data_IF_874558761773
#
_entry.id   IF_874558761773
#
_cell.length_a   1.000
_cell.length_b   1.000
_cell.length_c   1.000
_cell.angle_alpha   90.00
_cell.angle_beta   90.00
_cell.angle_gamma   90.00
#
_symmetry.space_group_name_H-M   'P 1'
#
loop_
_entity.id
_entity.type
_entity.pdbx_description
1 polymer ?
#
# COMPACT_ATOMS: atom_id res chain seq x y z
N UNK A 1 1.50 -12.35 -13.47
CA UNK A 1 3.15 -11.11 -13.07
C UNK A 1 2.85 -9.96 -13.66
N UNK A 2 2.65 -8.71 -13.85
CA UNK A 2 2.54 -7.46 -14.18
C UNK A 2 3.54 -7.20 -14.42
N UNK A 3 4.53 -7.44 -15.53
CA UNK A 3 5.49 -7.03 -15.93
C UNK A 3 5.15 -5.76 -16.44
N UNK A 4 5.88 -4.55 -15.71
CA UNK A 4 5.92 -3.26 -16.31
C UNK A 4 7.15 -3.79 -17.51
N UNK A 5 6.23 -2.91 -18.65
CA UNK A 5 6.97 -3.01 -20.06
C UNK A 5 7.69 -1.71 -20.43
N UNK A 6 8.82 -1.20 -20.05
CA UNK A 6 9.30 -0.40 -20.65
C UNK A 6 9.60 0.11 -21.99
N UNK A 7 9.79 1.05 -22.05
CA UNK A 7 10.17 1.00 -24.30
C UNK A 7 11.60 1.28 -24.00
N UNK A 8 11.92 0.83 -25.46
CA UNK A 8 13.53 0.30 -25.75
C UNK A 8 13.95 1.84 -25.44
N UNK A 9 15.15 2.33 -24.84
CA UNK A 9 15.89 3.05 -24.56
C UNK A 9 15.40 4.30 -23.31
N UNK A 10 14.71 3.40 -22.47
CA UNK A 10 14.62 3.96 -21.07
C UNK A 10 15.74 3.43 -20.60
N UNK A 11 16.25 4.05 -19.60
CA UNK A 11 17.49 4.31 -18.87
C UNK A 11 17.10 4.53 -17.56
N UNK A 12 17.77 3.35 -16.20
CA UNK A 12 17.65 4.20 -15.04
C UNK A 12 16.30 3.15 -14.11
N UNK A 13 16.33 2.50 -14.69
CA UNK A 13 14.95 1.69 -14.06
C UNK A 13 14.97 0.85 -13.05
N UNK A 14 14.17 1.93 -11.69
CA UNK A 14 14.46 1.38 -10.08
C UNK A 14 12.90 0.83 -9.96
N UNK A 15 12.81 -0.14 -9.48
CA UNK A 15 11.66 -0.53 -9.19
C UNK A 15 11.92 -1.71 -7.76
N UNK A 16 10.45 -1.67 -7.42
CA UNK A 16 10.31 -2.53 -5.99
C UNK A 16 9.04 -3.26 -6.10
N UNK A 17 9.13 -3.69 -5.11
CA UNK A 17 7.45 -4.88 -4.52
C UNK A 17 7.48 -4.14 -3.35
N UNK A 18 6.08 -3.82 -2.88
CA UNK A 18 5.62 -3.68 -1.47
C UNK A 18 4.03 -4.37 -1.45
N UNK A 19 4.23 -5.08 -0.18
CA UNK A 19 2.94 -5.48 0.33
C UNK A 19 1.57 -4.04 0.96
N UNK A 20 0.66 -4.29 0.21
CA UNK A 20 -0.23 -3.36 0.59
C UNK A 20 -0.97 -2.93 2.36
N UNK A 21 -0.93 -4.42 2.63
CA UNK A 21 -1.15 -4.51 4.41
C UNK A 21 0.15 -5.12 5.04
N UNK A 22 -0.02 -5.10 6.32
CA UNK A 22 0.68 -5.94 7.34
C UNK A 22 0.05 -7.66 7.39
N UNK A 23 -0.93 -7.52 6.94
CA UNK A 23 -2.14 -8.97 6.68
C UNK A 23 -1.78 -9.42 5.36
N UNK A 24 -2.10 -9.06 4.50
CA UNK A 24 -1.90 -8.82 2.67
C UNK A 24 -0.50 -9.36 1.49
N UNK A 25 0.29 -10.19 3.17
CA UNK A 25 1.37 -10.00 2.35
C UNK A 25 2.01 -10.75 0.73
N UNK A 26 1.14 -11.47 1.04
CA UNK A 26 0.89 -12.23 -0.58
C UNK A 26 0.34 -11.68 -1.92
N UNK A 27 -0.10 -10.50 -1.99
CA UNK A 27 -0.06 -9.91 -2.33
C UNK A 27 0.62 -8.35 -2.98
N UNK A 28 1.35 -8.04 -3.91
CA UNK A 28 2.11 -6.96 -4.05
C UNK A 28 1.54 -5.97 -4.81
N UNK A 29 1.54 -4.35 -4.26
CA UNK A 29 2.06 -3.32 -5.24
C UNK A 29 3.28 -3.32 -5.49
N UNK A 30 3.62 -3.01 -6.67
CA UNK A 30 5.01 -3.05 -7.80
C UNK A 30 4.81 -1.45 -8.05
N UNK A 31 5.95 -0.86 -7.48
CA UNK A 31 6.10 0.70 -8.36
C UNK A 31 7.60 0.39 -8.96
N UNK A 32 7.91 1.11 -10.28
CA UNK A 32 8.95 0.86 -11.05
C UNK A 32 8.79 2.83 -11.24
N UNK A 33 10.02 2.88 -11.23
CA UNK A 33 10.36 4.74 -12.15
C UNK A 33 11.63 4.15 -13.42
N UNK A 34 11.56 4.96 -14.38
CA UNK A 34 12.38 4.71 -15.57
C UNK A 34 12.91 6.28 -15.62
N UNK A 35 13.42 6.66 -16.34
CA UNK A 35 14.22 8.12 -16.90
C UNK A 35 12.97 9.31 -17.33
N UNK A 36 11.42 8.40 -17.64
CA UNK A 36 10.55 8.98 -18.71
C UNK A 36 9.53 9.09 -17.72
N UNK A 37 9.13 8.06 -16.97
CA UNK A 37 8.16 7.96 -16.11
C UNK A 37 8.25 6.85 -14.96
N UNK A 38 7.09 7.11 -14.10
CA UNK A 38 6.74 6.20 -12.73
C UNK A 38 5.30 5.45 -13.05
N UNK A 39 5.14 4.19 -13.08
CA UNK A 39 4.43 3.11 -13.06
C UNK A 39 4.52 2.09 -11.53
N UNK A 40 2.97 2.66 -11.51
CA UNK A 40 2.64 1.49 -10.01
C UNK A 40 1.68 1.02 -10.61
N UNK A 41 1.84 -0.03 -9.58
CA UNK A 41 0.28 -1.23 -9.89
C UNK A 41 -0.27 -1.64 -8.51
N UNK A 42 -1.14 -1.15 -8.25
CA UNK A 42 -1.86 -1.85 -7.03
C UNK A 42 -3.22 -2.62 -7.17
N UNK A 43 -2.80 -3.69 -6.75
CA UNK A 43 -4.03 -4.78 -6.32
C UNK A 43 -5.24 -4.53 -6.22
N UNK A 44 -6.82 -4.30 -6.64
CA UNK A 44 -7.78 -4.44 -6.18
C UNK A 44 -7.79 -5.53 -5.36
N UNK A 45 -8.63 -5.34 -4.46
CA UNK A 45 -9.57 -6.33 -3.66
C UNK A 45 -10.82 -5.97 -2.61
N UNK A 46 -11.59 -7.42 -2.75
CA UNK A 46 -12.56 -7.42 -2.45
C UNK A 46 -12.38 -7.81 -0.56
N UNK A 47 -12.92 -6.65 0.44
CA UNK A 47 -12.77 -6.73 1.83
C UNK A 47 -11.23 -6.78 2.03
N UNK A 48 -10.44 -6.38 0.86
CA UNK A 48 -9.01 -6.67 1.37
C UNK A 48 -7.90 -8.41 1.59
N UNK A 49 -9.18 -9.00 1.17
CA UNK A 49 -8.54 -10.33 0.73
C UNK A 49 -8.76 -11.15 -0.12
N UNK A 50 -9.85 -10.85 -1.34
CA UNK A 50 -10.06 -11.87 -2.33
C UNK A 50 -9.39 -10.80 -3.64
N UNK A 51 -8.52 -11.12 -4.39
CA UNK A 51 -7.72 -10.31 -5.35
C UNK A 51 -9.23 -10.02 -6.89
N UNK A 52 -9.37 -9.20 -7.15
CA UNK A 52 -10.44 -8.78 -7.90
C UNK A 52 -9.58 -8.39 -9.24
N UNK A 53 -8.47 -8.02 -9.28
CA UNK A 53 -7.92 -7.23 -10.50
C UNK A 53 -6.34 -6.67 -9.91
N UNK A 54 -6.19 -5.62 -10.85
CA UNK A 54 -4.87 -4.48 -10.76
C UNK A 54 -5.43 -3.78 -11.18
N UNK A 55 -4.79 -2.71 -10.73
CA UNK A 55 -5.42 -0.69 -11.23
C UNK A 55 -3.22 -0.66 -11.52
N UNK A 56 -3.13 -0.18 -13.05
CA UNK A 56 -1.99 -0.02 -13.26
C UNK A 56 -1.80 1.36 -13.64
N UNK A 57 -1.30 2.65 -13.17
CA UNK A 57 -1.14 4.06 -13.30
C UNK A 57 0.26 4.63 -14.09
N UNK A 58 -0.04 4.93 -14.88
CA UNK A 58 1.86 5.40 -15.21
C UNK A 58 1.50 7.53 -15.35
N UNK A 59 2.45 7.68 -14.62
CA UNK A 59 2.87 9.24 -14.66
C UNK A 59 4.08 9.56 -15.00
N UNK A 60 4.00 10.54 -15.84
CA UNK A 60 5.22 10.73 -17.02
C UNK A 60 6.30 11.46 -15.82
N UNK A 61 7.12 11.70 -15.90
CA UNK A 61 8.37 11.95 -14.74
C UNK A 61 8.39 13.28 -14.98
N UNK A 62 7.86 14.06 -15.84
CA UNK A 62 8.15 15.81 -16.08
C UNK A 62 7.24 16.34 -15.70
N UNK A 63 5.75 15.37 -15.53
CA UNK A 63 4.84 16.15 -14.78
C UNK A 63 4.91 15.85 -13.06
N UNK A 64 5.81 15.40 -12.83
CA UNK A 64 5.75 14.67 -10.73
C UNK A 64 6.63 16.26 -10.33
N UNK A 65 6.46 17.12 -9.20
CA UNK A 65 7.19 17.83 -8.56
C UNK A 65 7.60 17.89 -7.72
N UNK A 66 7.02 16.57 -6.85
CA UNK A 66 7.88 16.02 -5.62
C UNK A 66 7.21 14.77 -5.22
N UNK A 67 8.39 13.80 -4.73
CA UNK A 67 7.88 12.16 -3.92
C UNK A 67 8.05 12.49 -2.61
N UNK A 68 6.81 12.39 -2.32
CA UNK A 68 6.94 12.50 -0.92
C UNK A 68 6.27 11.11 0.14
N UNK A 69 7.02 10.56 1.40
CA UNK A 69 6.63 9.65 1.79
C UNK A 69 5.97 10.33 3.13
N UNK A 70 5.19 9.41 3.35
CA UNK A 70 4.04 9.54 5.01
C UNK A 70 3.97 8.32 5.65
N UNK A 71 3.66 8.55 6.85
CA UNK A 71 2.53 7.79 7.74
C UNK A 71 1.54 7.91 7.73
N UNK A 72 0.37 7.23 7.26
CA UNK A 72 -0.88 7.47 7.60
C UNK A 72 -1.56 6.61 8.95
N UNK A 73 -1.94 7.21 10.25
CA UNK A 73 -2.98 6.91 10.75
C UNK A 73 -4.10 6.47 10.31
N UNK A 74 -4.84 5.63 10.90
CA UNK A 74 -6.18 5.33 10.34
C UNK A 74 -7.38 5.12 11.49
N UNK A 75 -7.51 5.86 12.10
CA UNK A 75 -8.37 5.98 13.21
C UNK A 75 -9.45 4.77 13.28
N UNK A 76 -10.49 5.14 12.27
CA UNK A 76 -11.11 4.17 11.74
C UNK A 76 -11.21 2.67 11.91
N UNK A 77 -9.73 2.10 11.67
CA UNK A 77 -9.35 1.07 11.53
C UNK A 77 -8.77 0.76 13.00
N UNK A 78 -8.38 1.51 14.01
CA UNK A 78 -8.55 1.59 15.12
C UNK A 78 -9.44 1.10 15.94
N UNK A 79 -10.48 2.01 16.01
CA UNK A 79 -11.80 1.97 16.57
C UNK A 79 -12.65 0.87 16.20
N UNK A 80 -12.72 0.05 15.08
CA UNK A 80 -13.44 -0.77 14.32
C UNK A 80 -12.64 -2.55 15.02
N UNK A 81 -11.32 -2.01 15.23
CA UNK A 81 -10.22 -3.05 15.45
C UNK A 81 -10.74 -3.50 17.41
N UNK A 82 -10.74 -2.47 17.85
CA UNK A 82 -10.80 -2.68 19.35
C UNK A 82 -12.66 -3.19 19.19
N UNK A 83 -13.07 -2.34 18.87
CA UNK A 83 -14.45 -2.83 18.52
C UNK A 83 -15.15 -4.44 18.64
N UNK A 84 -14.25 -5.13 17.50
CA UNK A 84 -14.49 -6.24 16.68
C UNK A 84 -13.65 -7.70 18.21
N UNK A 85 -12.48 -6.65 19.03
CA UNK A 85 -11.45 -7.47 19.82
C UNK A 85 -12.60 -7.56 21.01
N UNK A 86 -13.36 -6.74 21.84
CA UNK A 86 -14.04 -6.71 22.82
C UNK A 86 -15.27 -7.99 22.41
N UNK A 87 -15.93 -7.56 21.48
CA UNK A 87 -17.08 -8.81 20.94
C UNK A 87 -16.16 -9.92 20.74
N UNK A 88 -15.20 -10.41 19.94
CA UNK A 88 -14.54 -11.42 20.04
C UNK A 88 -14.47 -11.99 21.49
N UNK A 89 -13.36 -11.28 22.35
CA UNK A 89 -13.35 -11.60 23.40
C UNK A 89 -14.77 -11.90 24.44
N UNK A 90 -16.23 -11.34 24.00
CA UNK A 90 -17.68 -11.55 24.77
C UNK A 90 -18.04 -12.77 24.37
N UNK A 91 -17.71 -13.02 23.21
CA UNK A 91 -18.28 -14.30 22.42
C UNK A 91 -17.64 -15.69 23.16
N UNK A 92 -16.71 -15.65 23.70
CA UNK A 92 -15.69 -16.75 24.16
C UNK A 92 -16.47 -17.85 24.73
N UNK A 93 -17.68 -17.21 25.58
CA UNK A 93 -18.05 -18.10 26.28
C UNK A 93 -19.38 -19.18 25.41
N UNK A 94 -19.99 -18.51 24.08
CA UNK A 94 -20.89 -18.49 23.75
C UNK A 94 -20.47 -19.51 22.25
N UNK A 95 -19.27 -19.55 21.80
CA UNK A 95 -18.90 -19.90 20.65
C UNK A 95 -17.12 -19.43 20.41
N UNK A 96 -16.62 -20.02 20.31
CA UNK A 96 -15.24 -19.91 20.44
C UNK A 96 -14.75 -20.10 18.87
N UNK A 97 -15.65 -20.78 18.03
CA UNK A 97 -15.24 -20.59 16.80
C UNK A 97 -15.90 -18.76 15.88
N UNK A 98 -16.42 -18.18 16.53
CA UNK A 98 -17.61 -16.76 15.87
C UNK A 98 -16.17 -15.87 16.58
N UNK A 99 -16.07 -16.14 17.87
CA UNK A 99 -14.92 -15.50 18.78
C UNK A 99 -13.84 -15.64 18.30
N UNK A 100 -13.08 -17.01 17.47
CA UNK A 100 -11.50 -16.37 16.69
C UNK A 100 -11.88 -15.80 15.58
N UNK A 101 -12.71 -15.93 14.91
CA UNK A 101 -12.78 -15.04 13.70
C UNK A 101 -12.74 -13.38 13.89
N UNK A 102 -13.82 -13.40 15.00
CA UNK A 102 -13.80 -11.70 15.23
C UNK A 102 -12.30 -11.28 15.76
N UNK A 103 -12.09 -11.84 16.55
CA UNK A 103 -10.03 -11.64 17.08
C UNK A 103 -9.55 -11.64 16.00
N UNK A 104 -9.20 -12.21 14.75
CA UNK A 104 -8.85 -12.14 13.58
C UNK A 104 -9.01 -10.98 12.63
N UNK A 105 -10.54 -10.93 12.76
CA UNK A 105 -10.52 -9.31 12.02
C UNK A 105 -10.26 -8.21 12.98
N UNK A 106 -10.44 -8.56 14.05
CA UNK A 106 -10.13 -7.01 15.16
C UNK A 106 -7.96 -7.37 15.00
N UNK A 107 -7.65 -8.38 14.92
CA UNK A 107 -6.14 -8.23 14.45
C UNK A 107 -5.88 -7.59 13.02
N UNK A 108 -6.56 -7.68 12.32
CA UNK A 108 -6.36 -7.36 11.08
C UNK A 108 -6.72 -5.60 11.20
N UNK A 109 -7.34 -5.35 11.65
CA UNK A 109 -8.05 -4.23 11.84
C UNK A 109 -7.02 -3.07 12.23
N UNK A 110 -6.05 -3.77 13.76
CA UNK A 110 -5.63 -3.33 14.46
C UNK A 110 -4.15 -3.30 13.88
N UNK A 111 -3.54 -4.03 13.05
CA UNK A 111 -2.49 -4.16 12.42
C UNK A 111 -2.37 -3.14 10.86
N UNK A 112 -3.48 -2.74 10.57
CA UNK A 112 -3.46 -1.93 9.39
C UNK A 112 -3.86 0.08 10.10
N UNK A 113 -4.16 -0.32 11.39
CA UNK A 113 -4.00 1.13 12.07
C UNK A 113 -3.38 2.02 11.41
N UNK A 114 -1.84 1.68 11.16
CA UNK A 114 -0.57 2.10 10.68
C UNK A 114 -0.23 1.96 9.37
N UNK A 115 -0.10 3.07 8.31
CA UNK A 115 0.12 2.75 6.66
C UNK A 115 1.41 3.53 6.28
N UNK A 116 1.98 3.08 5.81
CA UNK A 116 3.33 4.08 4.88
C UNK A 116 2.19 4.23 3.73
N UNK A 117 2.59 5.75 3.60
CA UNK A 117 2.08 5.91 2.20
C UNK A 117 2.91 6.89 1.07
N UNK A 118 3.43 6.57 -0.24
CA UNK A 118 3.99 7.12 -1.10
C UNK A 118 3.09 8.33 -2.00
N UNK A 119 3.54 9.57 -1.92
CA UNK A 119 2.54 10.31 -3.15
C UNK A 119 3.44 11.21 -3.78
N UNK A 120 3.03 10.96 -5.36
CA UNK A 120 3.55 11.68 -6.17
C UNK A 120 2.94 12.50 -6.58
N UNK A 121 3.34 14.05 -6.28
CA UNK A 121 2.62 15.41 -6.48
C UNK A 121 2.86 15.54 -7.84
N UNK A 122 1.96 16.33 -8.72
CA UNK A 122 1.98 16.81 -9.83
C UNK A 122 2.09 18.24 -10.10
N UNK A 123 2.73 18.89 -10.65
CA UNK A 123 3.12 20.28 -11.15
C UNK A 123 1.48 20.94 -10.65
N UNK A 124 0.48 20.52 -11.31
CA UNK A 124 -0.94 21.25 -10.97
C UNK A 124 -1.70 20.90 -9.59
N UNK A 125 -0.68 20.21 -8.85
CA UNK A 125 -1.18 20.12 -7.53
C UNK A 125 -1.95 19.19 -6.80
N UNK A 126 -2.38 17.91 -8.33
CA UNK A 126 -2.75 16.57 -7.56
C UNK A 126 -2.02 15.77 -7.21
N UNK A 127 -2.27 14.92 -6.35
CA UNK A 127 -1.61 14.04 -5.94
C UNK A 127 -1.97 12.55 -5.93
N UNK A 128 -1.36 11.24 -6.31
CA UNK A 128 -1.25 10.24 -6.64
C UNK A 128 -0.81 9.16 -5.79
N UNK A 129 -1.37 8.74 -4.82
CA UNK A 129 -0.71 8.05 -3.46
C UNK A 129 -1.05 6.42 -3.43
N UNK A 130 0.27 5.91 -3.05
CA UNK A 130 0.44 4.45 -3.02
C UNK A 130 0.54 3.77 -1.46
N UNK A 131 -0.21 3.55 -1.32
CA UNK A 131 0.03 2.78 -0.18
C UNK A 131 0.46 1.65 0.44
N UNK A 132 1.18 1.56 1.51
CA UNK A 132 1.94 0.26 1.44
C UNK A 132 2.29 -0.02 3.00
N UNK A 133 2.25 -1.50 3.51
CA UNK A 133 2.78 -1.67 4.97
C UNK A 133 3.87 -0.89 5.57
N UNK A 134 3.13 -0.57 6.98
CA UNK A 134 3.82 0.05 7.26
C UNK A 134 5.61 -0.56 7.94
N UNK A 135 5.36 -1.89 7.81
CA UNK A 135 6.50 -2.48 8.31
C UNK A 135 7.71 -2.48 6.82
N UNK A 136 6.95 -2.08 5.93
CA UNK A 136 8.31 -1.54 4.57
C UNK A 136 8.66 -0.03 4.36
N UNK A 137 8.20 0.42 5.56
CA UNK A 137 8.67 1.74 5.31
C UNK A 137 10.22 2.42 4.87
N UNK A 138 11.23 1.67 5.35
CA UNK A 138 12.41 2.30 5.21
C UNK A 138 13.04 1.93 3.83
N UNK A 139 12.28 0.31 3.17
CA UNK A 139 12.49 0.59 2.29
C UNK A 139 12.00 1.19 1.26
N UNK A 140 10.27 1.99 1.24
CA UNK A 140 9.64 3.12 0.80
C UNK A 140 10.00 3.84 0.49
N UNK A 141 10.89 4.12 1.98
CA UNK A 141 11.98 5.52 1.67
C UNK A 141 12.62 5.54 1.14
N UNK A 142 14.14 5.02 0.62
CA UNK A 142 15.06 4.40 -0.41
C UNK A 142 14.66 4.63 -1.35
N UNK A 143 13.38 3.61 -1.75
CA UNK A 143 13.03 3.46 -3.83
C UNK A 143 12.38 5.24 -3.93
N UNK A 144 11.95 5.81 -3.10
CA UNK A 144 11.32 6.87 -3.01
C UNK A 144 12.47 8.60 -3.07
N UNK A 145 13.59 8.31 -2.54
CA UNK A 145 14.81 8.97 -2.69
C UNK A 145 15.52 8.47 -3.96
N UNK A 146 15.04 7.65 -4.48
CA UNK A 146 16.26 6.89 -5.54
C UNK A 146 14.97 7.60 -6.60
N UNK A 147 13.40 7.41 -6.51
CA UNK A 147 12.87 8.18 -7.63
C UNK A 147 13.47 9.23 -7.45
N UNK A 148 13.03 10.13 -6.38
CA UNK A 148 13.69 11.82 -6.35
C UNK A 148 14.61 12.42 -6.84
N UNK A 149 16.19 11.50 -7.11
CA UNK A 149 17.20 11.41 -8.20
C UNK A 149 17.03 11.92 -9.56
N UNK A 150 15.89 11.42 -10.04
CA UNK A 150 15.56 11.31 -11.33
C UNK A 150 14.90 12.26 -11.13
N UNK A 151 13.82 12.91 -10.52
CA UNK A 151 13.18 13.89 -11.01
C UNK A 151 13.90 15.56 -10.89
#
# INVERSE_FOLDING_TARGET
MTEFTFAPGEKNIIGDRFSPSVIIFWLKTSIAASSTRIQYTTPNTLFGLIPLGADTKTIPLRNVASVDTSTKFNLGSLVWGVVFLLIGLGCLDSSVAVALVLILVAASNLANTMSAQLDFVNQAGGRNSVKVSILEKDKLMQLAQNIQRLV
#
